data_IF_908135716909
#
_entry.id   IF_908135716909
#
_cell.length_a   1.000
_cell.length_b   1.000
_cell.length_c   1.000
_cell.angle_alpha   90.00
_cell.angle_beta   90.00
_cell.angle_gamma   90.00
#
_symmetry.space_group_name_H-M   'P 1'
#
loop_
_entity.id
_entity.type
_entity.pdbx_description
1 polymer ?
#
# COMPACT_ATOMS: atom_id res chain seq x y z
N UNK A 1 13.91 13.82 -9.85
CA UNK A 1 13.01 12.67 -8.78
C UNK A 1 11.57 13.69 -9.19
N UNK A 2 10.30 12.85 -9.18
CA UNK A 2 9.46 13.08 -8.83
C UNK A 2 8.59 12.50 -7.67
N UNK A 3 8.40 13.12 -6.31
CA UNK A 3 7.76 12.12 -5.15
C UNK A 3 5.88 12.78 -5.33
N UNK A 4 5.10 11.97 -5.48
CA UNK A 4 3.75 12.73 -5.03
C UNK A 4 3.53 11.94 -4.00
N UNK A 5 3.25 13.52 -3.48
CA UNK A 5 2.01 12.72 -1.68
C UNK A 5 0.93 13.33 -2.24
N UNK A 6 0.21 11.90 -1.13
CA UNK A 6 -1.37 11.69 -0.83
C UNK A 6 -1.56 11.27 0.39
N UNK A 7 -3.05 11.58 0.79
CA UNK A 7 -3.39 10.52 1.94
C UNK A 7 -4.45 9.37 1.47
N UNK A 8 -4.10 8.90 2.54
CA UNK A 8 -5.01 7.16 2.46
C UNK A 8 -6.83 7.35 2.51
N UNK A 9 -7.62 8.17 2.21
CA UNK A 9 -8.92 8.74 1.78
C UNK A 9 -9.42 9.21 0.90
N UNK A 10 -10.06 8.67 0.38
CA UNK A 10 -11.16 9.60 -0.64
C UNK A 10 -12.69 10.77 -0.16
N UNK A 11 -12.67 9.74 1.00
CA UNK A 11 -13.97 10.17 1.47
C UNK A 11 -15.41 9.19 0.80
N UNK A 12 -16.89 9.58 1.14
CA UNK A 12 -17.68 8.89 0.44
C UNK A 12 -17.88 9.11 -0.98
N UNK A 13 -18.42 8.12 -1.76
CA UNK A 13 -18.55 8.24 -3.30
C UNK A 13 -18.97 9.58 -4.04
N UNK A 14 -20.34 10.15 -3.17
CA UNK A 14 -20.78 11.28 -3.52
C UNK A 14 -20.12 12.81 -3.22
N UNK A 15 -19.21 12.78 -2.79
CA UNK A 15 -18.39 13.65 -2.40
C UNK A 15 -16.57 14.18 -2.62
N UNK A 16 -16.41 12.22 -3.82
CA UNK A 16 -14.58 12.00 -3.94
C UNK A 16 -14.35 13.54 -5.20
N UNK A 17 -15.29 13.30 -5.82
CA UNK A 17 -14.81 14.93 -6.47
C UNK A 17 -14.65 15.77 -5.98
N UNK A 18 -15.15 17.16 -5.53
CA UNK A 18 -15.00 17.55 -4.27
C UNK A 18 -13.62 17.38 -3.58
N UNK A 19 -13.36 16.45 -3.06
CA UNK A 19 -12.39 16.02 -2.50
C UNK A 19 -11.09 16.04 -2.97
N UNK A 20 -10.84 15.56 -4.28
CA UNK A 20 -9.87 15.68 -5.41
C UNK A 20 -9.44 17.04 -5.71
N UNK A 21 -10.50 17.76 -5.89
CA UNK A 21 -10.22 19.02 -6.17
C UNK A 21 -9.34 19.63 -4.72
N UNK A 22 -10.24 19.34 -3.86
CA UNK A 22 -9.55 20.02 -2.56
C UNK A 22 -7.68 19.68 -2.42
N UNK A 23 -7.64 18.39 -2.78
CA UNK A 23 -6.40 17.45 -2.58
C UNK A 23 -5.49 18.44 -3.89
N UNK A 24 -5.78 18.68 -5.00
CA UNK A 24 -5.41 19.57 -5.93
C UNK A 24 -4.93 20.77 -5.33
N UNK A 25 -5.83 21.51 -5.23
CA UNK A 25 -5.75 22.62 -4.79
C UNK A 25 -4.98 22.97 -3.57
N UNK A 26 -4.49 21.63 -2.55
CA UNK A 26 -3.33 21.59 -1.07
C UNK A 26 -2.30 21.41 -2.96
N UNK A 27 -1.68 20.97 -3.72
CA UNK A 27 -0.66 20.75 -4.00
C UNK A 27 -0.61 19.44 -4.31
N UNK A 28 -1.25 18.27 -3.26
CA UNK A 28 -1.45 16.81 -3.24
C UNK A 28 -1.29 16.58 -5.08
N UNK A 29 -0.38 15.07 -5.53
CA UNK A 29 -0.97 14.32 -6.69
C UNK A 29 -0.93 13.24 -6.49
N UNK A 30 -1.73 12.44 -5.20
CA UNK A 30 -1.53 11.40 -5.02
C UNK A 30 -2.43 11.02 -4.28
N UNK A 31 -3.93 10.33 -4.28
CA UNK A 31 -4.48 9.46 -3.35
C UNK A 31 -4.54 8.33 -3.56
N UNK A 32 -4.83 7.49 -1.82
CA UNK A 32 -5.36 6.02 -2.39
C UNK A 32 -6.47 5.99 -1.32
N UNK A 33 -7.40 5.26 -2.08
CA UNK A 33 -8.65 4.59 -1.76
C UNK A 33 -8.58 3.35 -0.86
N UNK A 34 -8.86 3.47 0.31
CA UNK A 34 -9.12 2.62 1.31
C UNK A 34 -10.33 2.26 1.54
N UNK A 35 -10.29 0.88 1.34
CA UNK A 35 -11.52 -0.21 1.28
C UNK A 35 -11.30 -0.68 2.68
N UNK A 36 -11.60 0.22 3.89
CA UNK A 36 -11.01 -0.64 5.22
C UNK A 36 -11.89 -1.97 5.38
N UNK A 37 -13.13 -1.88 5.15
CA UNK A 37 -14.32 -3.30 5.70
C UNK A 37 -14.14 -3.82 4.22
N UNK A 38 -15.13 -3.36 2.78
CA UNK A 38 -15.73 -3.82 1.97
C UNK A 38 -15.44 -2.53 0.70
N UNK A 39 -15.07 -3.27 -0.31
CA UNK A 39 -15.44 -2.35 -1.92
C UNK A 39 -16.63 -1.37 -1.73
N UNK A 40 -16.83 -0.19 -1.70
CA UNK A 40 -17.93 0.45 -1.36
C UNK A 40 -17.94 1.43 -3.02
N UNK A 41 -17.49 1.85 -3.60
CA UNK A 41 -17.33 2.15 -5.05
C UNK A 41 -17.87 0.51 -5.32
N UNK A 42 -19.33 0.60 -5.73
CA UNK A 42 -20.04 -0.19 -6.10
C UNK A 42 -20.33 -0.49 -7.93
N UNK A 43 -20.36 1.11 -8.20
CA UNK A 43 -20.72 1.49 -9.57
C UNK A 43 -19.89 1.55 -10.63
N UNK A 44 -19.83 0.87 -11.70
CA UNK A 44 -19.10 1.26 -12.66
C UNK A 44 -18.42 2.63 -13.31
N UNK A 45 -19.69 3.37 -13.56
CA UNK A 45 -19.63 5.22 -13.46
C UNK A 45 -19.19 6.22 -12.70
N UNK A 46 -19.49 5.46 -11.44
CA UNK A 46 -19.07 6.57 -10.43
C UNK A 46 -17.49 5.88 -10.61
N UNK A 47 -17.06 5.04 -10.68
CA UNK A 47 -15.68 4.99 -10.18
C UNK A 47 -14.62 5.53 -11.91
N UNK A 48 -15.30 5.38 -12.94
CA UNK A 48 -15.03 5.95 -13.94
C UNK A 48 -14.99 7.30 -13.49
N UNK A 49 -15.68 8.25 -13.17
CA UNK A 49 -16.19 9.33 -13.25
C UNK A 49 -15.00 10.20 -12.11
N UNK A 50 -14.76 9.26 -11.05
CA UNK A 50 -13.96 9.48 -9.93
C UNK A 50 -12.44 9.79 -10.92
N UNK A 51 -11.81 8.69 -11.74
CA UNK A 51 -10.93 8.30 -12.15
C UNK A 51 -10.44 9.41 -13.22
N UNK A 52 -11.08 10.11 -14.26
CA UNK A 52 -11.54 10.91 -15.19
C UNK A 52 -11.34 12.23 -14.43
N UNK A 53 -11.42 12.57 -12.89
CA UNK A 53 -11.40 13.77 -12.23
C UNK A 53 -9.98 13.99 -11.91
N UNK A 54 -10.10 12.89 -11.05
CA UNK A 54 -8.22 12.46 -10.87
C UNK A 54 -6.96 12.45 -11.88
N UNK A 55 -7.30 12.11 -12.80
CA UNK A 55 -7.03 12.31 -14.10
C UNK A 55 -6.57 14.22 -14.31
N UNK A 56 -7.45 14.14 -15.01
CA UNK A 56 -7.50 15.96 -15.18
C UNK A 56 -6.81 16.77 -14.00
N UNK A 57 -7.20 16.75 -12.67
CA UNK A 57 -6.27 17.05 -12.11
C UNK A 57 -5.00 16.69 -11.75
N UNK A 58 -4.51 15.22 -12.27
CA UNK A 58 -3.24 15.11 -12.45
C UNK A 58 -2.60 14.26 -11.04
N UNK A 59 -3.75 13.86 -10.52
CA UNK A 59 -4.06 13.21 -9.32
C UNK A 59 -3.70 11.83 -9.59
N UNK A 60 -2.36 10.80 -9.37
CA UNK A 60 -2.15 9.14 -8.99
C UNK A 60 -3.11 8.49 -8.56
N UNK A 61 -4.39 7.63 -8.54
CA UNK A 61 -5.16 6.74 -7.56
C UNK A 61 -4.78 5.85 -7.20
N UNK A 62 -4.08 5.24 -6.31
CA UNK A 62 -4.46 3.78 -5.85
C UNK A 62 -5.47 3.25 -5.30
N UNK A 63 -5.23 2.03 -4.70
CA UNK A 63 -6.02 1.43 -3.87
C UNK A 63 -5.82 0.90 -2.21
N UNK A 64 -6.02 0.85 -1.29
CA UNK A 64 -5.76 -0.35 -0.45
C UNK A 64 -7.17 -1.09 0.14
N UNK A 65 -6.59 -2.65 -0.14
CA UNK A 65 -7.94 -3.95 -0.03
C UNK A 65 -8.65 -3.82 1.32
N UNK A 66 -9.09 -4.36 1.33
CA UNK A 66 -9.67 -4.53 3.39
C UNK A 66 -8.90 -5.13 3.99
N UNK A 67 -8.61 -4.82 5.48
CA UNK A 67 -7.46 -5.10 6.41
C UNK A 67 -7.54 -6.65 6.42
N UNK A 68 -8.78 -7.29 6.69
CA UNK A 68 -8.75 -8.42 6.35
C UNK A 68 -8.20 -9.71 6.10
N UNK A 69 -8.19 -9.13 5.02
CA UNK A 69 -7.41 -10.12 4.02
C UNK A 69 -6.47 -10.88 4.43
N UNK A 70 -6.45 -12.20 3.89
CA UNK A 70 -5.46 -12.91 4.68
C UNK A 70 -5.33 -13.82 3.57
N UNK A 71 -4.14 -13.97 2.86
CA UNK A 71 -3.80 -15.74 2.02
C UNK A 71 -3.53 -16.39 2.40
N UNK A 72 -2.98 -16.72 3.15
CA UNK A 72 -2.66 -17.27 4.46
C UNK A 72 -3.75 -18.19 5.40
N UNK A 73 -4.64 -18.24 5.57
CA UNK A 73 -5.57 -18.61 6.37
C UNK A 73 -5.67 -19.89 5.90
N UNK A 74 -5.55 -20.80 7.25
CA UNK A 74 -5.67 -22.32 7.24
C UNK A 74 -7.16 -22.53 6.29
N UNK A 75 -7.93 -21.94 5.99
CA UNK A 75 -9.29 -22.22 6.07
C UNK A 75 -9.38 -21.92 4.53
N UNK A 76 -9.65 -23.10 3.22
CA UNK A 76 -9.80 -22.65 1.98
C UNK A 76 -10.90 -21.61 1.61
N UNK A 77 -12.12 -21.52 2.26
CA UNK A 77 -13.15 -20.77 1.78
C UNK A 77 -12.72 -19.39 2.28
N UNK A 78 -12.48 -18.88 3.42
CA UNK A 78 -11.26 -17.69 3.31
C UNK A 78 -9.89 -17.08 2.71
N UNK A 79 -9.16 -18.31 2.50
CA UNK A 79 -8.32 -17.94 1.32
C UNK A 79 -9.45 -17.32 -0.37
N UNK A 80 -10.19 -18.59 -0.70
CA UNK A 80 -10.99 -18.11 -1.79
C UNK A 80 -11.61 -16.51 -1.42
N UNK A 81 -12.46 -16.53 -0.55
CA UNK A 81 -13.26 -15.07 -0.45
C UNK A 81 -12.07 -14.05 -0.13
N UNK A 82 -10.83 -14.20 0.47
CA UNK A 82 -9.53 -12.91 0.35
C UNK A 82 -8.75 -12.93 -0.95
N UNK A 83 -8.67 -13.87 -1.52
CA UNK A 83 -8.55 -13.15 -3.63
C UNK A 83 -9.63 -12.77 -3.98
N UNK A 84 -10.89 -12.89 -3.82
CA UNK A 84 -12.08 -12.24 -4.41
C UNK A 84 -12.14 -11.01 -4.14
N UNK A 85 -12.07 -10.71 -2.53
CA UNK A 85 -11.94 -9.50 -2.45
C UNK A 85 -10.96 -8.49 -2.74
N UNK A 86 -9.53 -9.49 -3.26
CA UNK A 86 -8.59 -8.46 -3.63
C UNK A 86 -9.02 -8.16 -5.56
N UNK A 87 -9.38 -9.18 -5.90
CA UNK A 87 -10.11 -8.84 -7.37
C UNK A 87 -11.39 -8.27 -7.74
N UNK A 88 -12.17 -7.66 -6.34
CA UNK A 88 -13.02 -7.10 -6.56
C UNK A 88 -12.56 -5.39 -6.27
N UNK A 89 -11.26 -5.46 -5.63
CA UNK A 89 -10.59 -3.93 -5.45
C UNK A 89 -9.64 -3.84 -7.11
N UNK A 90 -9.38 -4.79 -7.65
CA UNK A 90 -8.59 -4.86 -9.23
C UNK A 90 -9.46 -4.63 -10.04
N UNK A 91 -10.98 -4.77 -9.86
CA UNK A 91 -11.89 -4.65 -11.19
C UNK A 91 -12.07 -3.35 -11.05
N UNK A 92 -12.66 -2.79 -9.44
CA UNK A 92 -13.06 -1.24 -9.66
C UNK A 92 -11.85 -0.17 -9.86
N UNK A 93 -9.81 -0.78 -9.75
CA UNK A 93 -9.24 -0.06 -10.05
C UNK A 93 -9.00 0.10 -11.37
N UNK A 94 -9.13 -0.67 -11.77
CA UNK A 94 -9.18 -0.53 -13.16
C UNK A 94 -10.20 0.61 -14.00
N UNK A 95 -11.23 0.44 -13.20
CA UNK A 95 -11.83 1.22 -13.84
C UNK A 95 -11.58 2.79 -13.50
N UNK A 96 -10.96 3.11 -12.18
CA UNK A 96 -10.30 4.47 -11.24
C UNK A 96 -9.14 4.77 -12.05
N UNK A 97 -8.85 3.96 -13.42
CA UNK A 97 -7.55 3.94 -13.82
C UNK A 97 -6.26 4.13 -12.29
N UNK A 98 -6.46 3.31 -11.05
CA UNK A 98 -5.86 3.35 -10.50
C UNK A 98 -4.27 2.74 -11.04
N UNK A 99 -3.18 2.87 -10.25
CA UNK A 99 -2.21 2.55 -10.55
C UNK A 99 -1.69 0.75 -9.78
N UNK A 100 -2.10 0.73 -8.67
CA UNK A 100 -2.41 -0.12 -8.06
C UNK A 100 -3.28 -0.77 -6.54
N UNK A 101 -3.05 -1.90 -6.21
CA UNK A 101 -4.25 -2.64 -4.93
C UNK A 101 -2.90 -3.26 -4.12
N UNK A 102 -2.97 -1.94 -3.00
CA UNK A 102 -2.37 -2.64 -1.68
C UNK A 102 -2.86 -3.41 -1.14
N UNK A 103 -2.40 -4.42 -0.23
CA UNK A 103 -3.06 -4.97 0.25
C UNK A 103 -1.86 -5.97 1.43
N UNK A 104 -2.25 -6.34 2.37
CA UNK A 104 -1.83 -7.04 3.92
C UNK A 104 -1.55 -8.78 2.75
N UNK A 105 -0.46 -8.99 3.38
CA UNK A 105 -0.50 -10.33 2.45
C UNK A 105 -0.99 -11.61 3.68
N UNK A 106 -0.94 -11.23 4.69
CA UNK A 106 -1.30 -12.38 5.68
C UNK A 106 -0.76 -13.10 6.93
N UNK A 107 -1.01 -13.55 7.45
CA UNK A 107 -0.35 -14.14 8.89
C UNK A 107 0.49 -15.31 8.74
N UNK A 108 1.38 -15.80 9.52
CA UNK A 108 2.60 -16.99 9.43
C UNK A 108 1.81 -18.05 9.70
N UNK A 109 2.04 -19.13 8.90
CA UNK A 109 1.40 -20.55 9.55
C UNK A 109 1.88 -20.96 11.05
N UNK A 110 1.91 -21.85 12.00
CA UNK A 110 2.77 -22.54 12.81
C UNK A 110 3.10 -23.80 12.61
N UNK A 111 4.44 -24.09 13.00
CA UNK A 111 4.91 -25.13 13.16
C UNK A 111 4.98 -25.81 14.83
N UNK A 112 4.34 -25.04 15.71
CA UNK A 112 4.55 -25.18 17.31
C UNK A 112 3.54 -24.62 17.77
N UNK A 113 3.96 -24.63 19.35
CA UNK A 113 3.28 -23.25 19.80
C UNK A 113 4.34 -22.09 19.62
N UNK A 114 5.45 -21.56 19.56
CA UNK A 114 6.35 -20.71 19.08
C UNK A 114 7.01 -20.40 18.01
N UNK A 115 7.02 -21.48 16.78
CA UNK A 115 7.75 -21.43 15.80
C UNK A 115 6.40 -21.32 14.44
N UNK A 116 7.06 -20.20 13.53
CA UNK A 116 6.50 -20.00 12.43
C UNK A 116 6.93 -20.81 11.70
N UNK A 117 6.15 -21.03 10.43
CA UNK A 117 6.51 -21.82 9.23
C UNK A 117 6.53 -20.64 8.03
N UNK A 118 7.90 -20.44 8.08
CA UNK A 118 7.46 -19.12 6.94
C UNK A 118 7.78 -19.59 5.77
N UNK A 119 8.42 -20.73 5.32
CA UNK A 119 8.46 -21.26 3.87
C UNK A 119 6.89 -21.26 3.57
N UNK A 120 6.55 -22.60 4.53
CA UNK A 120 4.83 -22.90 3.42
C UNK A 120 4.50 -21.61 3.54
N UNK A 121 4.51 -20.42 4.30
CA UNK A 121 3.65 -19.52 4.54
C UNK A 121 3.68 -18.47 3.11
N UNK A 122 5.09 -18.60 2.92
CA UNK A 122 5.51 -17.37 1.61
C UNK A 122 4.88 -18.54 0.29
N UNK A 123 4.93 -20.01 0.25
CA UNK A 123 4.63 -20.26 -0.79
C UNK A 123 2.96 -20.49 -1.53
N UNK A 124 2.41 -20.70 0.47
CA UNK A 124 0.73 -20.20 -0.08
C UNK A 124 0.26 -18.74 -0.21
N UNK A 125 1.27 -17.74 -0.16
CA UNK A 125 0.73 -16.73 -0.54
C UNK A 125 1.25 -16.21 -1.52
N UNK A 126 2.60 -16.49 -2.08
CA UNK A 126 2.96 -16.68 -3.42
C UNK A 126 2.12 -17.23 -4.50
N UNK A 127 1.29 -18.66 -4.02
CA UNK A 127 0.31 -18.71 -4.89
C UNK A 127 -0.95 -18.02 -5.46
N UNK A 128 -1.29 -18.19 -3.79
CA UNK A 128 -2.42 -17.09 -3.78
C UNK A 128 -2.50 -15.31 -4.83
N UNK A 129 -0.91 -14.82 -4.71
CA UNK A 129 -0.82 -13.80 -5.79
C UNK A 129 -0.69 -13.88 -6.93
N UNK A 130 -0.15 -15.49 -7.73
CA UNK A 130 -0.09 -15.81 -8.62
C UNK A 130 -1.50 -16.04 -9.70
N UNK A 131 -2.01 -16.74 -8.67
CA UNK A 131 -4.12 -17.20 -9.11
C UNK A 131 -4.53 -15.42 -9.45
N UNK A 132 -4.15 -14.37 -8.10
CA UNK A 132 -4.85 -13.02 -8.87
C UNK A 132 -4.21 -12.16 -9.92
N UNK A 133 -3.22 -12.77 -10.28
CA UNK A 133 -2.46 -12.26 -11.55
C UNK A 133 -3.35 -12.60 -12.57
N UNK A 134 -2.80 -14.20 -12.56
CA UNK A 134 -4.39 -15.00 -13.46
C UNK A 134 -5.43 -14.49 -13.78
N UNK A 135 -5.92 -13.76 -12.73
CA UNK A 135 -7.43 -13.59 -12.91
C UNK A 135 -7.52 -12.05 -13.78
N UNK A 136 -6.51 -11.15 -12.74
CA UNK A 136 -6.41 -10.06 -13.78
C UNK A 136 -6.12 -10.16 -15.05
N UNK A 137 -4.97 -10.93 -15.72
CA UNK A 137 -5.09 -11.11 -16.86
C UNK A 137 -5.81 -11.50 -17.62
N UNK A 138 -7.09 -12.44 -17.48
CA UNK A 138 -8.08 -13.07 -18.12
C UNK A 138 -9.05 -11.99 -18.49
N UNK A 139 -9.04 -11.16 -17.23
CA UNK A 139 -10.17 -10.11 -17.51
C UNK A 139 -9.50 -8.50 -17.95
N UNK A 140 -8.43 -8.90 -18.36
CA UNK A 140 -7.56 -7.46 -19.18
C UNK A 140 -7.50 -6.35 -18.24
N UNK A 141 -7.58 -6.41 -17.16
CA UNK A 141 -8.05 -5.39 -15.91
C UNK A 141 -6.12 -4.52 -15.82
N UNK A 142 -6.60 -3.30 -15.98
CA UNK A 142 -5.22 -2.32 -16.40
C UNK A 142 -4.82 -2.03 -14.54
N UNK A 143 -4.31 -3.09 -14.15
CA UNK A 143 -4.12 -2.71 -12.26
C UNK A 143 -3.01 -3.65 -11.99
N UNK A 144 -1.92 -3.13 -10.96
CA UNK A 144 -1.19 -4.00 -10.42
C UNK A 144 -1.30 -4.49 -9.43
N UNK A 145 -0.88 -5.28 -8.28
CA UNK A 145 -1.25 -5.73 -7.10
C UNK A 145 -0.01 -5.59 -6.36
N UNK A 146 -0.05 -4.79 -4.77
CA UNK A 146 1.45 -4.80 -4.10
C UNK A 146 1.17 -5.44 -3.13
N UNK A 147 1.05 -6.48 -2.57
CA UNK A 147 1.96 -6.59 -1.16
C UNK A 147 2.66 -5.66 -0.23
N UNK A 148 2.18 -5.75 1.14
CA UNK A 148 2.96 -4.43 1.86
C UNK A 148 3.70 -5.09 3.02
N UNK A 149 4.70 -3.76 2.68
CA UNK A 149 5.72 -4.53 4.62
C UNK A 149 5.18 -4.65 5.74
N UNK A 150 4.82 -5.14 6.55
CA UNK A 150 3.83 -5.10 7.64
C UNK A 150 5.14 -4.95 8.80
N UNK A 151 4.13 -3.95 9.73
CA UNK A 151 4.63 -4.06 11.15
C UNK A 151 4.72 -4.72 12.44
N UNK A 152 4.21 -6.09 12.09
CA UNK A 152 4.02 -6.92 13.70
C UNK A 152 5.28 -8.22 13.16
N UNK A 153 5.72 -8.22 13.89
CA UNK A 153 6.49 -9.67 13.86
C UNK A 153 5.68 -11.14 13.71
N UNK A 154 4.55 -11.24 13.68
CA UNK A 154 4.08 -12.11 13.84
C UNK A 154 3.18 -12.53 12.61
N UNK A 155 3.64 -11.32 11.63
CA UNK A 155 2.39 -11.28 10.09
C UNK A 155 3.40 -11.15 9.33
N UNK A 156 3.12 -12.07 7.95
CA UNK A 156 4.38 -12.19 6.66
C UNK A 156 3.98 -10.73 5.99
N UNK A 157 5.37 -10.19 6.17
CA UNK A 157 5.96 -9.02 5.06
C UNK A 157 6.91 -8.21 5.59
N UNK A 158 7.79 -9.07 6.16
CA UNK A 158 9.31 -8.70 6.14
C UNK A 158 9.82 -7.58 4.74
N UNK A 159 11.21 -6.63 4.88
CA UNK A 159 11.21 -6.31 3.43
C UNK A 159 12.01 -7.54 2.39
N UNK A 160 12.54 -8.72 2.93
CA UNK A 160 12.99 -9.91 2.59
C UNK A 160 11.75 -10.60 1.85
N UNK A 161 10.73 -10.84 2.44
CA UNK A 161 9.87 -11.42 2.27
C UNK A 161 8.66 -10.80 0.86
N UNK A 162 8.87 -9.77 1.32
CA UNK A 162 7.97 -8.65 0.09
C UNK A 162 8.67 -8.54 -1.11
N UNK A 163 10.26 -8.65 -0.87
CA UNK A 163 11.14 -8.56 -2.22
C UNK A 163 11.68 -9.99 -2.72
N UNK A 164 11.31 -11.06 -2.16
CA UNK A 164 11.16 -12.44 -2.49
C UNK A 164 9.76 -12.17 -3.38
N UNK A 165 8.47 -12.26 -2.83
CA UNK A 165 7.47 -12.03 -3.54
C UNK A 165 7.91 -11.26 -4.89
N UNK A 166 7.92 -10.16 -4.53
CA UNK A 166 8.06 -9.34 -5.56
C UNK A 166 9.30 -10.01 -7.18
N UNK A 167 10.38 -10.57 -6.91
CA UNK A 167 11.02 -11.46 -7.35
C UNK A 167 10.21 -12.55 -8.08
N UNK A 168 9.38 -13.43 -7.35
CA UNK A 168 8.91 -14.37 -7.69
C UNK A 168 8.02 -14.48 -8.54
N UNK A 169 6.86 -13.28 -8.37
CA UNK A 169 5.90 -13.12 -9.11
C UNK A 169 5.70 -12.08 -9.79
N UNK A 170 6.09 -11.49 -10.23
CA UNK A 170 6.60 -9.83 -10.63
C UNK A 170 5.33 -9.19 -10.07
N UNK A 171 4.92 -9.21 -9.18
CA UNK A 171 3.76 -7.88 -8.98
C UNK A 171 4.61 -7.17 -8.06
N UNK A 172 3.68 -5.94 -8.21
CA UNK A 172 4.36 -4.36 -7.16
C UNK A 172 4.73 -4.71 -5.88
N UNK A 173 5.36 -3.54 -5.07
CA UNK A 173 5.46 -3.86 -3.53
C UNK A 173 4.27 -2.57 -3.02
N UNK A 174 4.42 -2.52 -1.94
CA UNK A 174 4.34 -1.61 -1.33
C UNK A 174 5.40 -1.53 0.03
N UNK A 175 5.98 0.00 0.01
CA UNK A 175 6.90 -0.05 1.03
C UNK A 175 5.87 0.56 2.37
N UNK A 176 5.97 0.30 3.46
CA UNK A 176 4.97 1.00 4.39
C UNK A 176 6.45 1.30 5.80
N UNK A 177 7.20 2.29 5.72
CA UNK A 177 8.18 2.79 5.91
C UNK A 177 8.04 3.29 7.65
N UNK A 178 6.73 3.57 8.38
CA UNK A 178 6.42 2.99 9.84
C UNK A 178 6.17 1.96 10.20
N UNK A 179 5.94 0.85 9.37
CA UNK A 179 5.84 -0.68 9.34
C UNK A 179 7.18 -1.25 9.81
N UNK A 180 7.84 -0.71 8.35
CA UNK A 180 9.45 -1.19 8.72
C UNK A 180 10.47 -1.06 10.04
N UNK A 181 10.24 0.34 10.38
CA UNK A 181 11.02 1.01 11.82
C UNK A 181 9.79 0.20 12.93
N UNK A 182 8.34 0.58 12.72
CA UNK A 182 8.28 -0.42 14.28
C UNK A 182 8.65 -2.20 14.22
N UNK A 183 8.88 -3.07 13.20
CA UNK A 183 9.30 -4.07 12.66
C UNK A 183 10.83 -4.28 13.30
N UNK A 184 11.70 -3.82 12.81
CA UNK A 184 13.07 -4.06 12.74
C UNK A 184 13.65 -2.99 13.44
N UNK A 185 13.09 -1.68 14.51
CA UNK A 185 13.57 -0.96 15.51
C UNK A 185 14.21 -0.15 14.43
N UNK A 186 15.03 -0.36 13.44
CA UNK A 186 15.11 0.93 12.11
C UNK A 186 14.85 1.16 11.22
N UNK A 187 15.43 1.82 10.45
CA UNK A 187 14.90 1.52 8.77
C UNK A 187 16.58 1.36 8.07
N UNK A 188 16.88 -0.03 7.36
CA UNK A 188 18.01 0.43 6.83
C UNK A 188 17.19 0.41 4.90
N UNK A 189 17.89 1.85 5.03
CA UNK A 189 17.60 2.72 3.63
C UNK A 189 18.31 2.06 2.60
N UNK A 190 19.73 1.63 2.48
CA UNK A 190 20.81 0.93 1.81
C UNK A 190 20.28 -0.64 1.74
N UNK A 191 19.69 -0.97 2.65
CA UNK A 191 19.12 -2.67 2.36
C UNK A 191 17.75 -2.40 1.37
N UNK A 192 17.13 -1.79 1.77
CA UNK A 192 15.79 -1.52 1.06
C UNK A 192 16.00 -1.29 -0.51
N UNK A 193 17.15 -0.11 -0.38
CA UNK A 193 17.56 0.28 -2.22
C UNK A 193 17.94 -0.74 -2.85
N UNK A 194 18.97 -1.89 -1.97
CA UNK A 194 19.70 -2.76 -2.93
C UNK A 194 18.22 -4.43 -3.18
N UNK A 195 17.53 -4.38 -2.56
CA UNK A 195 16.40 -5.46 -2.80
C UNK A 195 15.40 -5.00 -3.74
N UNK A 196 14.75 -3.45 -3.57
CA UNK A 196 13.51 -3.15 -4.43
C UNK A 196 14.35 -1.94 -5.66
N UNK A 197 14.56 -2.78 -6.71
CA UNK A 197 15.02 -2.22 -7.88
C UNK A 197 14.22 -1.59 -8.95
N UNK A 198 12.79 -2.09 -9.06
CA UNK A 198 12.08 -1.39 -9.61
C UNK A 198 11.78 -0.05 -9.62
N UNK A 199 11.40 1.18 -11.11
CA UNK A 199 11.67 2.21 -11.30
C UNK A 199 10.66 3.16 -10.52
N UNK A 200 9.28 2.37 -9.68
CA UNK A 200 8.18 2.90 -9.51
C UNK A 200 8.04 1.92 -7.96
N UNK A 201 8.56 3.37 -6.53
CA UNK A 201 8.08 2.79 -5.69
C UNK A 201 6.63 3.58 -5.14
N UNK A 202 5.60 2.88 -4.41
CA UNK A 202 4.46 2.69 -4.10
C UNK A 202 5.11 2.85 -2.52
N UNK A 203 5.14 3.86 -1.66
CA UNK A 203 5.55 4.42 -0.10
C UNK A 203 4.04 3.96 0.59
N UNK A 204 4.23 3.57 1.97
CA UNK A 204 3.10 4.24 2.76
C UNK A 204 4.27 5.34 4.12
N UNK A 205 3.83 6.31 4.40
CA UNK A 205 4.36 6.65 5.78
C UNK A 205 3.84 7.56 6.57
N UNK A 206 3.60 7.16 8.03
CA UNK A 206 3.49 7.53 8.92
C UNK A 206 4.29 8.06 10.02
N UNK A 207 3.66 8.74 10.98
CA UNK A 207 4.15 8.61 12.32
C UNK A 207 4.01 7.02 12.94
N UNK A 208 4.84 6.19 13.69
CA UNK A 208 4.34 5.25 14.56
C UNK A 208 4.94 5.17 15.89
N UNK A 209 3.38 4.34 16.49
CA UNK A 209 4.04 3.86 18.22
C UNK A 209 4.16 2.51 17.70
N UNK A 210 5.04 2.33 18.63
CA UNK A 210 5.66 0.62 18.62
C UNK A 210 5.67 0.18 19.79
N UNK A 211 5.89 -1.14 19.85
CA UNK A 211 6.91 -1.77 20.96
C UNK A 211 7.41 -3.59 20.75
N UNK A 212 7.82 -4.05 21.64
CA UNK A 212 8.49 -5.18 20.90
C UNK A 212 8.20 -6.54 19.90
N UNK A 213 6.67 -6.44 20.09
CA UNK A 213 5.52 -7.41 18.84
C UNK A 213 5.60 -6.22 18.10
N UNK A 214 6.03 -5.11 17.38
CA UNK A 214 6.26 -4.21 16.58
C UNK A 214 4.92 -3.19 16.52
N UNK A 215 4.33 -3.15 15.60
CA UNK A 215 3.46 -1.42 15.72
C UNK A 215 2.47 -1.85 16.60
N UNK A 216 1.56 -0.80 16.61
CA UNK A 216 0.46 -0.67 17.70
C UNK A 216 -0.58 0.52 17.12
N UNK A 217 0.11 1.77 16.63
CA UNK A 217 -1.06 2.67 16.24
C UNK A 217 0.01 3.98 15.06
N UNK A 218 -0.81 4.61 13.97
CA UNK A 218 -0.01 5.50 13.35
C UNK A 218 -0.29 6.74 14.12
N UNK A 219 0.58 7.73 14.22
CA UNK A 219 0.43 9.00 14.41
C UNK A 219 0.81 10.00 13.34
N UNK A 220 0.53 11.25 13.94
CA UNK A 220 1.23 12.72 13.23
C UNK A 220 2.77 12.13 13.14
N UNK A 221 3.45 12.71 11.69
CA UNK A 221 4.67 12.25 11.58
C UNK A 221 5.07 13.71 12.15
N UNK A 222 6.44 13.41 12.80
CA UNK A 222 7.40 14.76 13.42
C UNK A 222 7.70 14.90 11.84
N UNK A 223 8.45 16.53 12.14
CA UNK A 223 9.42 17.37 10.93
C UNK A 223 10.28 16.17 10.63
N UNK A 224 11.14 15.95 11.62
CA UNK A 224 12.14 15.22 11.31
C UNK A 224 12.61 13.85 10.84
N UNK A 225 11.65 12.93 11.22
CA UNK A 225 11.16 11.84 10.38
C UNK A 225 10.69 11.88 8.98
N UNK A 226 10.14 13.34 8.56
CA UNK A 226 9.89 13.47 7.23
C UNK A 226 11.03 13.56 6.37
N UNK A 227 11.77 14.30 7.23
CA UNK A 227 13.14 14.76 6.30
C UNK A 227 13.95 13.57 6.54
N UNK A 228 13.90 12.75 7.65
CA UNK A 228 15.22 11.73 7.37
C UNK A 228 14.58 10.40 6.17
N UNK A 229 13.13 10.27 6.36
CA UNK A 229 12.79 9.74 5.08
C UNK A 229 13.31 10.11 3.43
N UNK A 230 12.90 11.27 3.48
CA UNK A 230 13.06 12.04 2.28
C UNK A 230 14.54 12.93 1.65
N UNK A 231 15.40 12.56 3.08
CA UNK A 231 16.48 12.76 2.65
C UNK A 231 17.77 11.13 2.19
N UNK A 232 17.03 10.14 2.19
CA UNK A 232 17.34 8.78 2.06
C UNK A 232 17.03 7.75 1.40
N UNK A 233 15.30 8.62 0.44
CA UNK A 233 14.63 8.19 -0.52
C UNK A 233 16.07 7.75 -1.89
N UNK A 234 15.57 6.49 -2.74
CA UNK A 234 16.30 6.93 -3.99
C UNK A 234 16.23 7.97 -4.59
N UNK A 235 16.81 8.61 -5.67
CA UNK A 235 17.03 10.02 -6.58
C UNK A 235 16.40 9.22 -8.46
N UNK A 236 16.71 8.01 -7.99
CA UNK A 236 16.28 7.97 -9.56
C UNK A 236 15.22 7.32 -9.83
N UNK A 237 14.03 7.29 -8.75
CA UNK A 237 12.75 6.42 -8.63
C UNK A 237 11.86 7.47 -8.92
N UNK A 238 10.47 7.01 -9.45
CA UNK A 238 9.38 7.41 -9.32
C UNK A 238 8.76 7.21 -8.16
N UNK A 239 8.33 7.82 -7.04
CA UNK A 239 8.10 7.52 -5.49
C UNK A 239 6.31 8.66 -5.76
N UNK A 240 5.48 7.24 -5.11
CA UNK A 240 4.07 7.94 -4.54
C UNK A 240 4.19 7.48 -2.87
N UNK A 241 3.96 8.39 -2.25
CA UNK A 241 4.29 8.34 -0.62
C UNK A 241 2.81 8.70 -0.14
N UNK A 242 2.05 8.04 0.17
CA UNK A 242 0.96 7.65 0.87
C UNK A 242 0.65 8.05 2.23
N UNK A 243 -0.12 8.74 3.13
CA UNK A 243 0.09 9.07 4.61
C UNK A 243 -0.69 8.70 4.98
N UNK A 244 -0.74 8.03 6.21
CA UNK A 244 -2.04 7.28 6.92
C UNK A 244 -1.95 7.65 8.56
N UNK A 245 -1.54 8.86 8.95
CA UNK A 245 -2.06 9.30 9.61
C UNK A 245 -3.16 9.91 9.99
N UNK A 246 -3.62 10.40 11.62
CA UNK A 246 -4.92 10.58 11.86
C UNK A 246 -4.98 11.89 11.04
N UNK A 247 -3.99 12.45 10.83
CA UNK A 247 -4.52 13.84 10.30
C UNK A 247 -3.91 14.08 8.79
N UNK A 248 -3.80 12.94 7.86
CA UNK A 248 -3.14 12.48 6.83
C UNK A 248 -3.13 13.61 5.86
N UNK A 249 -4.14 14.09 5.40
CA UNK A 249 -4.17 15.39 4.36
C UNK A 249 -3.47 16.73 5.01
N UNK A 250 -2.69 17.09 5.90
CA UNK A 250 -1.60 18.26 6.69
C UNK A 250 -0.80 17.25 6.83
N UNK A 251 -0.58 16.59 6.99
CA UNK A 251 0.96 15.93 7.28
C UNK A 251 1.35 15.22 6.18
N UNK A 252 0.37 14.83 4.86
CA UNK A 252 0.76 14.53 3.36
C UNK A 252 1.86 16.04 2.65
N UNK A 253 0.70 17.55 3.33
CA UNK A 253 0.87 18.35 2.85
C UNK A 253 2.54 19.46 3.47
N UNK A 254 2.69 18.92 4.64
CA UNK A 254 3.90 18.78 5.56
C UNK A 254 5.30 18.39 4.95
N UNK A 255 4.91 17.04 4.64
CA UNK A 255 5.77 15.92 3.41
C UNK A 255 6.36 17.03 2.52
N UNK A 256 5.39 17.40 1.74
CA UNK A 256 5.96 17.86 0.38
C UNK A 256 6.41 19.21 0.61
N UNK A 257 5.72 20.11 1.49
CA UNK A 257 6.98 21.19 1.67
C UNK A 257 8.38 21.33 1.95
N UNK A 258 8.53 19.95 3.23
CA UNK A 258 10.09 19.76 3.19
C UNK A 258 10.73 19.18 2.13
N UNK A 259 9.85 18.02 1.15
CA UNK A 259 10.58 17.68 0.10
C UNK A 259 10.79 18.96 -0.38
N UNK A 260 10.33 20.09 -0.50
CA UNK A 260 10.14 21.13 -1.72
C UNK A 260 11.60 22.46 -1.36
N UNK A 261 12.22 22.02 0.16
CA UNK A 261 13.15 22.62 0.73
C UNK A 261 14.59 21.82 0.73
N UNK A 262 14.59 20.68 0.59
CA UNK A 262 15.39 19.72 0.55
C UNK A 262 16.11 19.87 -0.94
#
# INVERSE_FOLDING_TARGET
MAIKFGPAGIGPVKTALEVLENYHKKGLKACEIAFTYQVYIKNEDDAKQIGKKAKELGIELSIHAPYYVNLNSKEKAKREATKKRILDCCRVGHYLGASVVVFHPGYYSKKGKDEFDREKTFETIKQGILEIKGEIKKHNWKINIAPETMGKINVFGSIEEISKLTNETGCSFCLDFAHILAREKSVDYEKIKSLFQGKIWHAHFSGIIYGDKGERSHRKTKHEEWKELLKNLPKDKEIVIINESPDMINDSVEGMKIYEKL
#
